data_IF_692415921898
#
_entry.id   IF_692415921898
#
_cell.length_a   1.000
_cell.length_b   1.000
_cell.length_c   1.000
_cell.angle_alpha   90.00
_cell.angle_beta   90.00
_cell.angle_gamma   90.00
#
_symmetry.space_group_name_H-M   'P 1'
#
loop_
_entity.id
_entity.type
_entity.pdbx_description
1 polymer ?
#
# COMPACT_ATOMS: atom_id res chain seq x y z
N UNK A 1 4.97 4.59 1.45
CA UNK A 1 4.98 5.98 1.88
C UNK A 1 4.65 6.64 0.51
N UNK A 2 3.74 7.71 0.47
CA UNK A 2 3.65 8.05 -0.88
C UNK A 2 4.25 9.62 -0.54
N UNK A 3 5.06 10.14 -0.95
CA UNK A 3 5.87 11.29 -1.43
C UNK A 3 4.94 12.30 -2.69
N UNK A 4 4.30 11.80 -3.59
CA UNK A 4 3.93 12.65 -5.14
C UNK A 4 2.69 12.40 -4.70
N UNK A 5 1.83 13.98 -5.04
CA UNK A 5 0.39 14.45 -4.93
C UNK A 5 0.16 13.67 -5.73
N UNK A 6 0.57 12.94 -6.66
CA UNK A 6 0.12 12.28 -8.34
C UNK A 6 0.01 10.79 -7.98
N UNK A 7 0.19 10.13 -6.73
CA UNK A 7 -0.10 8.78 -6.19
C UNK A 7 -1.22 8.60 -5.40
N UNK A 8 -2.44 8.19 -5.78
CA UNK A 8 -3.21 8.03 -4.81
C UNK A 8 -3.30 7.09 -3.42
N UNK A 9 -2.81 5.38 -4.11
CA UNK A 9 -2.90 4.55 -3.57
C UNK A 9 -1.20 3.51 -4.04
N UNK A 10 -0.55 3.18 -2.87
CA UNK A 10 0.77 2.13 -3.10
C UNK A 10 -0.06 0.99 -2.41
N UNK A 11 0.53 -0.08 -3.16
CA UNK A 11 0.55 -1.50 -2.40
C UNK A 11 1.72 -2.26 -3.14
N UNK A 12 2.32 -2.92 -1.80
CA UNK A 12 3.61 -3.53 -1.80
C UNK A 12 3.72 -4.70 -1.26
N UNK A 13 4.49 -5.62 -1.74
CA UNK A 13 4.86 -7.02 -1.55
C UNK A 13 6.35 -7.32 -1.51
N UNK A 14 6.44 -7.50 -0.60
CA UNK A 14 7.86 -8.15 -0.50
C UNK A 14 8.62 -9.61 -1.74
N UNK A 15 9.52 -9.32 -2.39
CA UNK A 15 9.89 -10.60 -3.27
C UNK A 15 10.88 -11.10 -2.25
N UNK A 16 11.13 -11.32 -0.76
CA UNK A 16 11.67 -11.81 -0.36
C UNK A 16 10.95 -13.18 0.13
N UNK A 17 11.35 -14.71 -0.17
CA UNK A 17 10.23 -15.70 0.55
C UNK A 17 10.37 -16.12 1.75
N UNK A 18 10.78 -15.52 2.54
CA UNK A 18 10.59 -15.19 4.65
C UNK A 18 10.37 -14.10 4.76
N UNK A 19 9.71 -13.36 4.08
CA UNK A 19 8.65 -12.00 4.61
C UNK A 19 7.48 -11.76 3.96
N UNK A 20 6.61 -12.71 4.70
CA UNK A 20 5.29 -12.45 3.91
C UNK A 20 4.49 -10.93 4.22
N UNK A 21 5.11 -10.46 5.03
CA UNK A 21 4.03 -8.68 5.91
C UNK A 21 4.31 -7.47 4.07
N UNK A 22 2.81 -7.48 3.83
CA UNK A 22 3.09 -6.51 3.20
C UNK A 22 2.37 -4.73 3.38
N UNK A 23 2.33 -4.26 2.58
CA UNK A 23 1.21 -2.90 3.45
C UNK A 23 0.32 -2.18 1.83
N UNK A 24 -0.47 -1.85 2.51
CA UNK A 24 -1.45 -0.16 1.45
C UNK A 24 -1.17 0.73 2.47
N UNK A 25 -0.95 1.60 1.30
CA UNK A 25 -0.73 3.18 1.77
C UNK A 25 -1.19 4.50 0.51
N UNK A 26 -1.93 5.02 1.61
CA UNK A 26 -2.92 6.47 1.01
C UNK A 26 -2.61 7.79 1.41
N UNK A 27 -2.63 8.64 0.77
CA UNK A 27 -2.69 10.13 1.66
C UNK A 27 -4.04 10.24 2.65
N UNK A 28 -5.15 9.38 2.46
CA UNK A 28 -6.46 9.43 2.92
C UNK A 28 -6.04 8.55 4.31
N UNK A 29 -5.63 7.68 4.47
CA UNK A 29 -5.65 6.54 5.33
C UNK A 29 -3.91 6.39 6.29
N UNK A 30 -3.06 6.53 5.79
CA UNK A 30 -1.93 6.35 6.29
C UNK A 30 -1.27 4.84 5.52
N UNK A 31 -0.38 4.55 6.27
CA UNK A 31 0.02 3.59 6.23
C UNK A 31 -0.17 2.04 6.68
N UNK A 32 -0.57 1.37 6.46
CA UNK A 32 -1.36 -0.01 6.84
C UNK A 32 -0.63 -0.92 6.25
N UNK A 33 0.29 -2.08 7.60
CA UNK A 33 0.84 -3.13 7.37
C UNK A 33 -0.28 -4.07 7.36
N UNK A 34 -0.08 -5.44 6.41
CA UNK A 34 -0.86 -6.56 6.16
C UNK A 34 -0.28 -7.96 6.17
N UNK A 35 -0.18 -8.75 7.54
CA UNK A 35 0.21 -9.69 7.51
C UNK A 35 -0.03 -11.31 6.77
N UNK A 36 0.55 -11.67 6.29
CA UNK A 36 0.35 -12.90 5.16
C UNK A 36 -0.26 -12.36 4.08
N UNK A 37 0.65 -11.26 3.33
CA UNK A 37 0.00 -10.66 1.93
C UNK A 37 0.44 -11.66 0.70
N UNK A 38 1.19 -12.79 0.75
CA UNK A 38 1.83 -13.77 0.56
C UNK A 38 1.84 -14.94 0.93
N UNK A 39 2.15 -16.00 0.34
CA UNK A 39 2.43 -17.40 0.87
C UNK A 39 3.74 -17.49 1.08
N UNK A 40 4.08 -17.92 2.26
CA UNK A 40 5.76 -18.17 2.22
C UNK A 40 6.46 -19.16 1.80
N UNK A 41 7.49 -18.55 1.22
CA UNK A 41 8.01 -19.13 0.10
C UNK A 41 8.24 -19.02 -0.85
N UNK A 42 7.17 -17.80 -1.29
CA UNK A 42 6.85 -17.44 -2.63
C UNK A 42 8.05 -15.88 -3.16
N UNK A 43 8.89 -16.20 -3.94
CA UNK A 43 9.86 -15.37 -4.15
C UNK A 43 9.21 -13.84 -5.15
N UNK A 44 7.44 -13.84 -5.40
CA UNK A 44 7.22 -12.85 -6.23
C UNK A 44 6.76 -12.12 -5.13
N UNK A 45 7.01 -11.04 -5.27
CA UNK A 45 6.83 -9.39 -4.48
C UNK A 45 6.37 -8.62 -5.75
N UNK A 46 6.50 -7.23 -5.54
CA UNK A 46 6.70 -6.08 -6.42
C UNK A 46 5.85 -5.01 -5.54
N UNK A 47 5.56 -3.90 -6.50
CA UNK A 47 4.66 -2.52 -6.06
C UNK A 47 4.16 -2.37 -7.17
N UNK A 48 2.55 -1.33 -6.55
CA UNK A 48 1.81 -1.36 -7.45
C UNK A 48 1.36 0.00 -6.98
N UNK A 49 1.75 1.12 -7.84
CA UNK A 49 1.23 2.73 -7.51
C UNK A 49 -0.19 2.69 -8.58
N UNK A 50 -1.08 3.29 -7.59
CA UNK A 50 -2.50 3.62 -8.34
C UNK A 50 -2.24 5.32 -8.27
N UNK A 51 -2.36 6.18 -9.68
CA UNK A 51 -2.16 7.24 -10.27
C UNK A 51 -3.33 7.95 -9.88
N UNK A 52 -3.69 9.21 -9.92
CA UNK A 52 -4.96 10.61 -10.58
C UNK A 52 -4.48 10.19 -12.00
N UNK A 53 -6.00 10.41 -13.24
CA UNK A 53 -5.96 10.16 -14.08
C UNK A 53 -5.37 11.37 -15.10
N UNK A 54 -5.27 12.54 -14.33
CA UNK A 54 -4.32 13.69 -14.47
C UNK A 54 -3.14 13.77 -14.63
N UNK A 55 -2.25 12.77 -14.48
CA UNK A 55 -1.14 12.63 -13.79
C UNK A 55 -0.06 12.35 -15.07
N UNK A 56 0.89 13.42 -15.64
CA UNK A 56 1.75 12.93 -16.37
C UNK A 56 2.72 12.06 -15.87
N UNK A 57 2.92 11.19 -16.81
CA UNK A 57 3.58 10.07 -16.24
C UNK A 57 5.48 10.59 -16.30
N UNK A 58 5.55 11.21 -17.52
CA UNK A 58 7.39 11.56 -17.47
C UNK A 58 7.27 12.27 -16.25
N UNK A 59 6.69 13.09 -15.67
CA UNK A 59 7.09 14.17 -14.52
C UNK A 59 6.62 13.36 -13.17
N UNK A 60 6.24 12.44 -12.95
CA UNK A 60 6.19 11.55 -11.94
C UNK A 60 7.14 10.58 -12.06
N UNK A 61 7.54 9.77 -13.40
CA UNK A 61 8.98 9.03 -13.61
C UNK A 61 10.12 10.15 -12.74
N UNK A 62 10.50 11.49 -13.62
CA UNK A 62 11.48 12.06 -13.21
C UNK A 62 11.26 12.46 -11.29
N UNK A 63 10.16 12.80 -10.83
CA UNK A 63 9.85 12.65 -9.27
C UNK A 63 10.83 11.69 -8.35
N UNK A 64 9.92 10.52 -8.79
CA UNK A 64 10.09 9.74 -8.24
C UNK A 64 11.78 8.66 -8.18
N UNK A 65 12.30 9.18 -9.62
CA UNK A 65 13.64 8.63 -9.83
C UNK A 65 14.82 9.86 -9.16
N UNK A 66 14.62 10.59 -9.28
CA UNK A 66 15.36 12.00 -9.03
C UNK A 66 15.01 13.04 -8.02
N UNK A 67 14.40 13.39 -7.23
CA UNK A 67 13.69 13.75 -6.39
C UNK A 67 13.76 13.78 -4.91
N UNK A 68 15.14 14.12 -4.39
CA UNK A 68 15.77 13.50 -2.81
C UNK A 68 14.16 13.95 -2.03
N UNK A 69 14.11 13.19 -0.92
CA UNK A 69 12.88 13.59 0.13
C UNK A 69 13.36 13.16 1.15
N UNK A 70 13.45 14.31 1.89
CA UNK A 70 14.08 14.24 3.61
C UNK A 70 12.44 13.64 4.27
N UNK A 71 12.55 12.83 4.72
CA UNK A 71 11.56 12.58 6.49
C UNK A 71 11.95 12.85 7.53
N UNK A 72 11.40 13.85 8.13
CA UNK A 72 11.66 14.48 9.49
C UNK A 72 11.41 14.01 10.53
N UNK A 73 10.09 13.43 10.49
CA UNK A 73 8.89 13.01 11.40
C UNK A 73 8.04 11.62 10.58
N UNK A 74 7.75 10.58 12.31
CA UNK A 74 7.05 9.67 12.16
C UNK A 74 5.69 9.64 11.82
N UNK A 75 4.82 9.45 11.23
CA UNK A 75 3.47 9.04 11.45
C UNK A 75 2.56 8.39 13.00
N UNK A 76 1.98 8.95 13.46
CA UNK A 76 1.44 8.32 14.52
C UNK A 76 0.86 6.69 14.15
N UNK A 77 0.92 6.13 14.77
CA UNK A 77 0.34 4.66 14.95
C UNK A 77 -1.20 4.55 15.03
N UNK A 78 -1.73 4.72 13.80
CA UNK A 78 -3.45 4.69 13.86
C UNK A 78 -3.38 2.88 14.00
N UNK A 79 -4.20 2.18 14.68
CA UNK A 79 -4.71 1.16 15.11
C UNK A 79 -6.40 1.17 13.87
N UNK A 80 -6.00 0.60 13.12
CA UNK A 80 -6.70 0.72 11.73
C UNK A 80 -8.31 0.61 12.21
N UNK A 81 -8.83 -0.42 13.22
CA UNK A 81 -10.39 -0.18 13.67
C UNK A 81 -10.70 1.33 14.30
N UNK A 82 -10.27 2.31 14.21
CA UNK A 82 -10.71 3.39 14.81
C UNK A 82 -10.33 4.80 13.69
N UNK A 83 -10.41 4.68 12.70
CA UNK A 83 -10.20 5.22 11.63
C UNK A 83 -11.84 5.30 10.74
N UNK A 84 -12.16 6.68 10.96
CA UNK A 84 -13.18 6.35 10.85
C UNK A 84 -14.04 6.69 9.57
N UNK A 85 -13.46 6.71 8.41
CA UNK A 85 -13.54 6.15 7.00
C UNK A 85 -13.57 5.09 6.48
N UNK A 86 -12.37 4.56 7.31
CA UNK A 86 -11.93 2.91 6.51
C UNK A 86 -13.68 1.67 7.35
N UNK A 87 -13.91 2.19 8.32
CA UNK A 87 -15.30 1.77 8.86
C UNK A 87 -16.66 1.66 8.23
N UNK A 88 -16.63 3.02 7.45
CA UNK A 88 -18.15 2.97 6.48
C UNK A 88 -17.84 2.03 4.99
N UNK A 89 -16.67 1.20 5.04
CA UNK A 89 -16.46 0.91 3.74
C UNK A 89 -17.39 -0.50 3.72
N UNK A 90 -18.33 -0.99 3.32
CA UNK A 90 -19.22 -2.14 3.83
C UNK A 90 -18.70 -3.61 2.87
N UNK A 91 -17.86 -3.05 2.35
CA UNK A 91 -17.26 -4.53 1.73
C UNK A 91 -15.67 -4.94 2.30
N UNK A 92 -15.36 -4.46 3.40
CA UNK A 92 -13.83 -5.07 4.04
C UNK A 92 -14.66 -5.98 5.49
N UNK A 93 -15.65 -6.13 5.65
CA UNK A 93 -16.38 -7.04 6.78
C UNK A 93 -16.46 -8.51 5.89
N UNK A 94 -16.47 -9.06 4.77
CA UNK A 94 -17.15 -9.96 3.92
C UNK A 94 -16.14 -10.84 3.32
N UNK A 95 -14.93 -10.30 2.57
CA UNK A 95 -14.01 -10.80 1.71
C UNK A 95 -12.58 -11.35 2.16
N UNK A 96 -12.64 -11.87 3.53
CA UNK A 96 -11.39 -12.79 3.54
C UNK A 96 -11.80 -14.10 4.24
N UNK A 97 -12.63 -14.99 3.95
CA UNK A 97 -12.30 -16.14 3.99
C UNK A 97 -11.05 -16.91 3.57
N UNK A 98 -10.27 -17.23 4.81
CA UNK A 98 -9.19 -18.18 4.03
C UNK A 98 -9.35 -19.34 3.53
N UNK A 99 -10.18 -19.51 2.71
CA UNK A 99 -10.94 -20.87 2.40
C UNK A 99 -11.38 -21.06 0.52
N UNK A 100 -11.22 -19.91 0.11
CA UNK A 100 -11.31 -19.63 -1.02
C UNK A 100 -10.62 -20.09 -2.45
N UNK A 101 -10.94 -20.40 -3.46
CA UNK A 101 -9.83 -21.59 -4.44
C UNK A 101 -9.17 -20.08 -5.29
N UNK A 102 -7.83 -20.44 -4.95
CA UNK A 102 -6.72 -19.29 -6.32
C UNK A 102 -6.86 -19.81 -7.15
N UNK A 103 -8.02 -19.18 -8.26
CA UNK A 103 -7.64 -20.09 -9.51
C UNK A 103 -6.26 -19.25 -10.28
#
# INVERSE_FOLDING_TARGET
MISSVSVLLEICASDDPDYTTGYVASPLFGYVRLPHMKKQGLRRGGRLYVISPETRIPDLLTFLRSTPVLFDRQSPVNHLRTHPRLTAIPSLNETFSPEGPWL
#
